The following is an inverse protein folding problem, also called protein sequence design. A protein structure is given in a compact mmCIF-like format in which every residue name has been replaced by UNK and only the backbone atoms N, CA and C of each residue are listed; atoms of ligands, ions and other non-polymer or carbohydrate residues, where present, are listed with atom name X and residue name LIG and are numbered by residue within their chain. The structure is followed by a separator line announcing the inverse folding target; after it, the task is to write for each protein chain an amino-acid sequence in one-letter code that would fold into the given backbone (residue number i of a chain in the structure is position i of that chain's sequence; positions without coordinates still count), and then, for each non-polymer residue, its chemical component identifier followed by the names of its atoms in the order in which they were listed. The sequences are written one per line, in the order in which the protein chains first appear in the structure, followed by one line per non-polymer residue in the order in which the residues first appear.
data_IF_789658384343
#
_entry.id   IF_789658384343
#
_cell.length_a   1.000
_cell.length_b   1.000
_cell.length_c   1.000
_cell.angle_alpha   90.00
_cell.angle_beta   90.00
_cell.angle_gamma   90.00
#
_symmetry.space_group_name_H-M   'P 1'
#
loop_
_entity.id
_entity.type
_entity.pdbx_description
1 polymer ?
#
# COMPACT_ATOMS: atom_id res chain seq x y z
N UNK A 1 -19.08 30.50 3.95
CA UNK A 1 -18.43 30.05 4.39
C UNK A 1 -18.56 28.77 5.07
N UNK A 2 -18.28 27.44 4.44
CA UNK A 2 -18.78 27.43 2.88
C UNK A 2 -18.51 25.63 3.01
N UNK A 3 -19.91 24.86 2.92
CA UNK A 3 -19.75 23.46 2.48
C UNK A 3 -18.01 22.47 2.00
N UNK A 4 -17.83 23.26 1.57
CA UNK A 4 -15.95 23.18 0.65
C UNK A 4 -14.91 22.43 1.78
N UNK A 5 -15.14 23.36 3.26
CA UNK A 5 -14.28 22.97 4.34
C UNK A 5 -14.97 22.06 5.29
N UNK A 6 -15.80 21.47 5.20
CA UNK A 6 -16.31 20.56 5.73
C UNK A 6 -16.29 19.23 5.20
N UNK A 7 -15.84 19.11 3.57
CA UNK A 7 -15.39 17.80 2.97
C UNK A 7 -14.13 17.34 3.28
N UNK A 8 -12.98 18.69 3.48
CA UNK A 8 -11.53 18.06 4.04
C UNK A 8 -11.08 17.39 5.37
N UNK A 9 -12.35 17.99 5.88
CA UNK A 9 -11.85 17.42 7.29
C UNK A 9 -12.52 15.75 7.95
N UNK A 10 -13.15 15.29 6.78
CA UNK A 10 -13.64 13.97 6.13
C UNK A 10 -12.72 13.02 5.80
N UNK A 11 -11.90 13.82 4.68
CA UNK A 11 -10.37 13.06 3.89
C UNK A 11 -9.42 12.65 4.84
N UNK A 12 -9.37 13.84 5.67
CA UNK A 12 -8.31 13.30 7.03
C UNK A 12 -8.36 12.69 8.22
N UNK A 13 -10.19 12.50 8.47
CA UNK A 13 -9.98 11.44 9.35
C UNK A 13 -10.83 10.37 9.41
N UNK A 14 -11.05 9.75 7.88
CA UNK A 14 -10.97 8.73 7.52
C UNK A 14 -9.73 7.47 7.15
N UNK A 15 -8.75 8.70 6.87
CA UNK A 15 -6.82 8.28 6.72
C UNK A 15 -6.98 7.69 8.20
N UNK A 16 -6.97 8.74 8.92
CA UNK A 16 -6.08 8.53 10.53
C UNK A 16 -7.17 7.61 11.34
N UNK A 17 -8.72 7.04 10.70
CA UNK A 17 -9.10 6.11 11.54
C UNK A 17 -8.91 4.49 11.15
N UNK A 18 -8.01 4.62 10.24
CA UNK A 18 -7.58 3.35 9.31
C UNK A 18 -5.84 2.99 9.77
N UNK A 19 -4.98 4.13 9.93
CA UNK A 19 -4.33 3.90 10.48
C UNK A 19 -4.21 3.79 11.90
N UNK A 20 -5.22 4.19 12.67
CA UNK A 20 -5.39 3.64 13.95
C UNK A 20 -5.76 2.12 14.25
N UNK A 21 -6.52 1.84 12.89
CA UNK A 21 -6.87 0.40 13.14
C UNK A 21 -5.60 -0.51 13.19
N UNK A 22 -4.64 0.01 12.80
CA UNK A 22 -3.11 -0.85 12.85
C UNK A 22 -2.32 0.03 13.34
N UNK A 23 -1.92 1.16 13.65
CA UNK A 23 -1.13 1.70 14.43
C UNK A 23 -1.43 2.53 15.53
N UNK A 24 -0.55 2.41 17.08
CA UNK A 24 -0.59 2.79 17.95
C UNK A 24 -1.59 3.23 18.99
N UNK A 25 -3.17 3.21 18.47
CA UNK A 25 -4.07 2.70 19.66
C UNK A 25 -4.37 1.22 19.95
N UNK A 26 -4.31 1.65 21.28
CA UNK A 26 -4.42 0.15 21.87
C UNK A 26 -5.97 -0.22 22.34
N UNK A 27 -6.93 0.75 21.66
CA UNK A 27 -8.64 0.91 21.67
C UNK A 27 -9.05 -0.31 21.08
N UNK A 28 -9.55 -1.26 21.39
CA UNK A 28 -10.04 -2.24 20.58
C UNK A 28 -11.83 -2.05 20.42
N UNK A 29 -12.07 -0.95 21.66
CA UNK A 29 -13.66 -0.71 21.62
C UNK A 29 -14.49 0.12 20.45
N UNK A 30 -13.62 0.50 19.50
CA UNK A 30 -14.06 1.26 18.78
C UNK A 30 -13.16 0.87 16.91
N UNK A 31 -13.78 -0.01 16.20
CA UNK A 31 -13.12 -0.15 15.20
C UNK A 31 -14.79 1.17 13.95
N UNK A 32 -14.11 1.86 13.97
CA UNK A 32 -15.07 2.68 12.64
C UNK A 32 -14.61 1.97 11.25
N UNK A 33 -14.97 1.23 10.88
CA UNK A 33 -15.21 1.04 9.67
C UNK A 33 -16.55 1.22 8.58
N UNK A 34 -15.98 2.64 8.36
CA UNK A 34 -16.62 2.93 7.07
C UNK A 34 -16.59 2.01 5.70
N UNK A 35 -17.66 1.53 6.08
CA UNK A 35 -17.93 0.60 4.91
C UNK A 35 -17.74 0.89 3.60
N UNK A 36 -16.90 1.22 2.49
CA UNK A 36 -16.82 1.76 1.32
C UNK A 36 -15.68 2.79 1.02
N UNK A 37 -14.65 2.54 2.01
CA UNK A 37 -13.70 3.58 2.22
C UNK A 37 -11.96 2.48 2.29
N UNK A 38 -12.03 1.78 1.50
CA UNK A 38 -10.64 0.67 1.47
C UNK A 38 -9.75 0.65 0.16
N UNK A 39 -8.98 2.13 -0.15
CA UNK A 39 -8.35 2.08 -1.25
C UNK A 39 -6.71 1.66 -0.80
N UNK A 40 -6.58 2.64 0.44
CA UNK A 40 -4.91 2.67 0.50
C UNK A 40 -4.02 1.87 1.39
N UNK A 41 -4.51 0.83 2.27
CA UNK A 41 -4.14 0.20 3.24
C UNK A 41 -3.51 -1.49 2.43
N UNK A 42 -4.50 -1.48 1.06
CA UNK A 42 -4.43 -2.93 0.27
C UNK A 42 -3.62 -2.62 -0.96
N UNK A 43 -2.56 -1.60 -0.53
CA UNK A 43 -1.39 -1.02 -1.85
C UNK A 43 -0.46 -1.15 -0.88
N UNK A 44 -0.24 -1.36 0.68
CA UNK A 44 1.02 -1.64 1.57
C UNK A 44 1.48 -2.77 1.58
N UNK A 45 2.78 -2.77 0.76
CA UNK A 45 3.48 -4.02 0.79
C UNK A 45 4.34 -4.37 2.22
N UNK A 46 4.22 -3.35 3.18
CA UNK A 46 5.10 -3.63 4.19
C UNK A 46 4.78 -5.03 4.76
N UNK A 47 5.67 -5.96 5.20
CA UNK A 47 5.18 -6.96 5.82
C UNK A 47 5.20 -6.63 7.45
N UNK A 48 4.32 -7.13 8.06
CA UNK A 48 3.86 -6.79 9.42
C UNK A 48 4.38 -8.01 10.00
N UNK A 49 4.23 -9.38 10.25
CA UNK A 49 4.55 -10.53 10.83
C UNK A 49 4.92 -11.50 9.60
N UNK A 50 5.95 -12.20 10.26
CA UNK A 50 6.57 -13.10 9.51
C UNK A 50 6.41 -15.00 10.35
N UNK A 51 5.78 -16.05 9.92
CA UNK A 51 5.21 -16.87 10.69
C UNK A 51 5.74 -18.34 10.17
N UNK A 52 6.18 -18.94 11.11
CA UNK A 52 7.04 -20.30 10.54
C UNK A 52 6.46 -21.04 11.21
N UNK A 53 6.70 -22.59 10.83
CA UNK A 53 5.23 -23.91 11.18
C UNK A 53 6.08 -24.76 10.75
N UNK A 54 6.22 -25.71 11.57
CA UNK A 54 6.74 -26.97 11.76
C UNK A 54 6.47 -27.84 10.33
N UNK A 55 4.91 -27.92 10.18
CA UNK A 55 4.49 -28.36 9.13
C UNK A 55 3.75 -27.78 8.03
N UNK A 56 3.93 -27.43 6.67
CA UNK A 56 3.15 -26.87 5.74
C UNK A 56 1.15 -27.11 6.31
N UNK A 57 0.93 -28.16 6.30
CA UNK A 57 -0.88 -28.80 6.69
C UNK A 57 -0.84 -28.05 8.04
N UNK A 58 -0.27 -27.56 8.94
CA UNK A 58 -0.55 -26.97 10.20
C UNK A 58 -0.56 -25.59 10.35
N UNK A 59 -0.30 -24.87 9.01
CA UNK A 59 -0.46 -23.13 9.15
C UNK A 59 -2.08 -22.95 9.39
N UNK A 60 -2.43 -22.04 9.99
CA UNK A 60 -3.54 -21.76 9.67
C UNK A 60 -3.68 -19.93 8.81
N UNK A 61 -4.98 -20.29 8.14
CA UNK A 61 -5.23 -19.55 7.15
C UNK A 61 -5.08 -18.20 7.72
N UNK A 62 -5.97 -18.32 9.12
CA UNK A 62 -6.44 -16.81 9.40
C UNK A 62 -5.93 -16.14 11.15
N UNK A 63 -5.34 -15.14 11.31
CA UNK A 63 -5.07 -14.37 12.35
C UNK A 63 -5.42 -13.57 13.15
N UNK A 64 -6.67 -13.79 13.43
CA UNK A 64 -7.51 -12.62 14.30
C UNK A 64 -6.57 -12.19 15.09
N UNK A 65 -6.81 -10.77 14.87
CA UNK A 65 -7.07 -9.90 16.53
C UNK A 65 -8.00 -9.05 16.80
N UNK A 66 -9.47 -9.42 16.74
CA UNK A 66 -10.19 -8.62 17.12
C UNK A 66 -11.57 -9.91 16.89
N UNK A 67 -12.31 -9.74 17.64
CA UNK A 67 -14.24 -9.53 17.00
C UNK A 67 -14.99 -8.84 18.02
N UNK A 68 -16.29 -8.89 16.79
CA UNK A 68 -17.38 -7.36 17.01
C UNK A 68 -18.61 -8.08 16.81
N UNK A 69 -19.36 -7.71 18.22
CA UNK A 69 -20.97 -7.84 18.08
C UNK A 69 -21.87 -7.25 17.92
N UNK A 70 -21.72 -5.70 18.10
CA UNK A 70 -22.35 -5.26 17.74
C UNK A 70 -22.44 -4.16 15.80
N UNK A 71 -23.40 -3.83 15.40
CA UNK A 71 -23.22 -2.93 14.09
C UNK A 71 -24.45 -2.05 14.03
N UNK A 72 -23.74 -1.23 14.07
CA UNK A 72 -24.24 0.74 14.23
C UNK A 72 -23.85 1.57 13.12
N UNK A 73 -24.61 1.83 12.55
CA UNK A 73 -24.10 3.73 11.29
C UNK A 73 -23.26 3.07 10.64
N UNK A 74 -23.18 1.80 9.99
CA UNK A 74 -22.06 1.61 8.86
C UNK A 74 -20.82 0.56 10.06
N UNK A 75 -20.81 0.58 10.92
CA UNK A 75 -19.57 0.23 11.60
C UNK A 75 -19.57 -1.07 12.45
N UNK A 76 -18.72 -1.60 12.76
CA UNK A 76 -18.58 -2.70 14.00
C UNK A 76 -18.21 -2.27 15.15
N UNK A 77 -18.74 -2.85 16.55
CA UNK A 77 -18.75 -2.06 17.89
C UNK A 77 -17.72 -3.55 18.56
N UNK A 78 -16.88 -3.33 19.28
CA UNK A 78 -16.64 -4.03 20.48
C UNK A 78 -17.44 -3.79 21.17
N UNK A 79 -17.93 -4.36 22.30
CA UNK A 79 -18.63 -4.24 23.64
C UNK A 79 -17.54 -4.18 24.75
N UNK A 80 -17.08 -3.13 25.36
CA UNK A 80 -16.17 -2.91 26.04
C UNK A 80 -16.14 -4.28 27.08
N UNK A 81 -15.87 -4.76 26.92
CA UNK A 81 -15.59 -6.58 27.26
C UNK A 81 -14.84 -6.54 28.55
N UNK A 82 -15.13 -7.31 29.19
CA UNK A 82 -14.43 -7.98 30.56
C UNK A 82 -13.28 -8.01 30.16
N UNK A 83 -12.32 -7.92 30.40
CA UNK A 83 -10.51 -8.10 29.84
C UNK A 83 -10.23 -9.51 30.98
N UNK A 84 -9.92 -9.96 30.78
CA UNK A 84 -9.03 -11.14 31.95
C UNK A 84 -7.52 -11.20 31.90
N UNK A 85 -6.68 -10.81 32.64
CA UNK A 85 -5.42 -11.08 32.73
C UNK A 85 -4.91 -12.39 32.87
N UNK A 86 -3.91 -12.63 31.94
CA UNK A 86 -3.69 -14.07 32.28
C UNK A 86 -2.62 -14.57 32.80
N UNK A 87 -2.27 -15.56 33.85
CA UNK A 87 -1.72 -15.71 34.44
C UNK A 87 0.32 -15.86 33.56
N UNK A 88 0.70 -15.24 34.20
CA UNK A 88 2.38 -15.50 33.68
C UNK A 88 2.86 -16.59 34.54
N UNK A 89 3.67 -17.26 33.52
CA UNK A 89 4.75 -18.22 34.27
C UNK A 89 6.17 -17.77 33.55
N UNK A 90 7.10 -18.14 34.04
CA UNK A 90 8.64 -18.19 33.74
C UNK A 90 8.81 -17.04 33.49
N UNK A 91 8.79 -15.78 34.58
CA UNK A 91 9.37 -14.22 34.30
C UNK A 91 8.91 -13.47 33.24
N UNK A 92 7.65 -14.01 33.07
CA UNK A 92 6.66 -13.43 32.20
C UNK A 92 6.65 -13.58 30.66
N UNK A 93 7.45 -14.90 30.03
CA UNK A 93 7.27 -15.30 29.30
C UNK A 93 6.24 -16.70 28.20
N UNK A 94 5.92 -16.91 29.82
CA UNK A 94 5.02 -17.83 29.23
C UNK A 94 3.53 -17.38 29.69
N UNK A 95 2.43 -17.55 29.02
CA UNK A 95 0.58 -17.38 29.36
C UNK A 95 -0.07 -18.57 28.83
N UNK A 96 -0.79 -19.19 30.03
CA UNK A 96 -1.50 -20.03 29.77
C UNK A 96 -2.60 -19.69 29.99
N UNK A 97 -3.30 -20.22 28.56
CA UNK A 97 -5.20 -19.80 29.03
C UNK A 97 -6.43 -20.99 29.38
N UNK A 98 -5.85 -22.23 29.09
CA UNK A 98 -6.41 -23.15 29.43
C UNK A 98 -5.30 -24.45 29.30
N UNK A 99 -5.05 -25.65 30.42
CA UNK A 99 -4.07 -26.39 30.25
C UNK A 99 -5.19 -27.33 29.52
N UNK A 100 -4.33 -27.17 28.29
CA UNK A 100 -4.48 -28.84 27.33
C UNK A 100 -3.66 -29.81 27.29
N UNK A 101 -3.61 -30.89 26.89
CA UNK A 101 -2.55 -31.95 27.04
C UNK A 101 -2.06 -31.66 25.45
N UNK A 102 -0.45 -31.88 25.34
CA UNK A 102 0.07 -31.43 23.69
C UNK A 102 0.01 -32.31 23.09
N UNK A 103 -1.52 -33.33 23.06
CA UNK A 103 -1.11 -34.52 21.82
C UNK A 103 -2.04 -33.73 21.17
N UNK A 104 -2.45 -32.87 20.73
CA UNK A 104 -3.28 -32.40 19.28
C UNK A 104 -3.38 -30.84 19.49
N UNK A 105 -2.04 -30.19 19.94
CA UNK A 105 -2.37 -29.41 19.39
C UNK A 105 -1.02 -28.76 18.00
N UNK A 106 -1.66 -27.61 17.22
CA UNK A 106 -0.79 -26.77 16.24
C UNK A 106 0.19 -25.96 16.82
N UNK A 107 1.61 -25.74 16.68
CA UNK A 107 2.25 -24.77 16.91
C UNK A 107 2.65 -23.81 15.69
N UNK A 108 2.81 -22.36 15.74
CA UNK A 108 3.94 -21.84 14.78
C UNK A 108 4.48 -20.83 15.27
N UNK A 109 5.84 -20.22 15.01
CA UNK A 109 6.52 -19.29 15.67
C UNK A 109 6.11 -18.03 14.96
N UNK A 110 6.15 -16.81 15.76
CA UNK A 110 5.30 -15.75 14.90
C UNK A 110 6.25 -14.52 15.49
N UNK A 111 7.03 -13.98 14.62
CA UNK A 111 7.90 -12.72 14.68
C UNK A 111 8.04 -11.96 14.14
N UNK A 112 7.32 -10.07 14.26
CA UNK A 112 6.94 -9.03 13.88
C UNK A 112 6.61 -7.81 14.73
N UNK A 113 6.36 -6.74 14.07
CA UNK A 113 5.94 -5.54 14.68
C UNK A 113 4.77 -6.06 15.37
N UNK A 114 4.60 -5.59 17.00
CA UNK A 114 3.43 -5.24 17.94
C UNK A 114 2.43 -3.87 17.76
N UNK A 115 3.36 -2.93 17.57
CA UNK A 115 2.99 -1.96 17.06
C UNK A 115 1.79 -1.15 17.92
N UNK A 116 0.45 -1.96 17.93
CA UNK A 116 -1.11 -1.32 18.99
C UNK A 116 -0.80 -2.20 20.14
N UNK A 117 -0.04 -3.71 20.13
CA UNK A 117 -0.47 -4.29 21.54
C UNK A 117 -1.53 -5.69 20.86
N UNK A 118 -2.02 -5.21 20.23
CA UNK A 118 -3.09 -6.50 20.10
C UNK A 118 -2.52 -8.10 18.71
N UNK A 119 -2.01 -8.94 19.72
CA UNK A 119 -1.66 -10.20 19.00
C UNK A 119 -2.73 -10.79 17.68
N UNK A 120 -2.59 -10.69 16.79
CA UNK A 120 -2.95 -11.30 15.54
C UNK A 120 -2.79 -13.20 16.16
N UNK A 121 -4.12 -14.27 16.38
CA UNK A 121 -3.66 -15.37 16.71
C UNK A 121 -4.76 -16.17 15.99
N UNK A 122 -4.24 -17.28 15.23
CA UNK A 122 -5.25 -18.76 15.11
C UNK A 122 -5.90 -18.62 16.00
N UNK A 123 -7.38 -19.73 16.07
CA UNK A 123 -8.61 -19.57 16.36
C UNK A 123 -7.88 -20.67 17.18
N UNK A 124 -8.59 -20.34 18.54
CA UNK A 124 -8.13 -21.42 20.05
C UNK A 124 -6.42 -21.57 20.54
N UNK A 125 -6.30 -20.29 20.74
CA UNK A 125 -5.01 -20.40 21.11
C UNK A 125 -5.30 -20.97 22.43
N UNK A 126 -4.41 -21.72 23.30
CA UNK A 126 -4.52 -22.04 24.44
C UNK A 126 -3.20 -21.75 25.13
N UNK A 127 -1.85 -21.70 24.49
CA UNK A 127 -0.73 -21.49 25.15
C UNK A 127 -0.11 -20.23 24.41
N UNK A 128 0.73 -19.42 25.27
CA UNK A 128 1.66 -18.27 24.39
C UNK A 128 3.38 -18.67 24.66
N UNK A 129 4.16 -18.60 24.30
CA UNK A 129 5.53 -19.32 24.82
C UNK A 129 6.39 -18.12 24.22
N UNK A 130 7.34 -17.17 25.01
CA UNK A 130 8.27 -16.40 24.49
C UNK A 130 7.55 -14.98 24.27
N UNK A 131 6.34 -14.73 24.66
CA UNK A 131 6.08 -13.52 24.22
C UNK A 131 6.61 -12.36 25.71
N UNK A 132 7.55 -11.49 25.07
CA UNK A 132 8.03 -10.36 26.57
C UNK A 132 7.42 -9.41 26.55
N UNK A 133 5.80 -9.62 27.10
CA UNK A 133 5.04 -8.58 27.71
C UNK A 133 4.75 -8.39 29.42
N UNK A 134 4.13 -7.39 30.02
CA UNK A 134 4.29 -7.31 31.21
C UNK A 134 2.82 -7.79 31.50
N UNK A 135 2.25 -7.68 31.05
CA UNK A 135 0.87 -8.12 31.39
C UNK A 135 0.31 -8.81 29.90
N UNK A 136 -0.44 -9.89 30.10
CA UNK A 136 -1.47 -10.00 28.42
C UNK A 136 -3.06 -10.67 29.54
N UNK A 137 -3.58 -9.73 28.60
CA UNK A 137 -5.28 -9.57 28.81
C UNK A 137 -5.62 -10.04 27.62
N UNK A 138 -6.81 -11.00 27.93
CA UNK A 138 -8.14 -11.70 27.17
C UNK A 138 -9.32 -11.21 27.36
N UNK A 139 -9.74 -10.62 26.28
CA UNK A 139 -11.19 -9.98 26.07
C UNK A 139 -11.85 -11.41 26.04
N UNK A 140 -13.10 -11.01 26.54
CA UNK A 140 -14.38 -12.29 26.28
C UNK A 140 -14.80 -12.10 24.27
N UNK A 141 -14.33 -11.82 23.84
CA UNK A 141 -14.66 -11.73 22.42
C UNK A 141 -13.22 -12.64 21.61
N UNK A 142 -12.37 -12.86 22.40
CA UNK A 142 -11.10 -13.55 22.20
C UNK A 142 -10.07 -12.73 21.27
N UNK A 143 -9.69 -11.37 21.80
CA UNK A 143 -8.72 -10.78 21.45
C UNK A 143 -7.75 -10.55 22.85
N UNK A 144 -6.23 -11.08 22.24
CA UNK A 144 -5.23 -10.77 23.32
C UNK A 144 -4.37 -9.35 22.98
N UNK A 145 -4.56 -8.70 24.16
CA UNK A 145 -3.92 -7.67 24.44
C UNK A 145 -2.88 -7.45 25.17
N UNK A 146 -1.67 -7.10 24.64
CA UNK A 146 -0.37 -6.61 25.57
C UNK A 146 -0.31 -5.23 26.18
N UNK A 147 0.00 -5.14 27.89
CA UNK A 147 0.30 -3.84 28.33
C UNK A 147 1.59 -3.93 28.12
N UNK A 148 1.89 -2.63 27.88
CA UNK A 148 3.56 -2.49 27.36
C UNK A 148 4.54 -3.17 26.76
N UNK A 149 4.16 -3.86 25.75
CA UNK A 149 4.87 -5.32 24.96
C UNK A 149 5.78 -4.16 24.12
N UNK A 150 6.99 -5.06 23.59
CA UNK A 150 7.66 -4.07 22.83
C UNK A 150 7.21 -4.19 21.60
N UNK A 151 7.67 -2.84 20.74
CA UNK A 151 7.64 -2.76 19.20
C UNK A 151 7.94 -3.96 18.50
N UNK A 152 8.96 -4.91 18.68
CA UNK A 152 9.06 -5.92 18.11
C UNK A 152 8.69 -7.26 19.01
N UNK A 153 8.30 -8.37 18.89
CA UNK A 153 8.00 -9.68 19.07
C UNK A 153 8.41 -10.36 18.54
N UNK A 154 9.22 -11.66 19.38
CA UNK A 154 9.29 -13.51 18.88
C UNK A 154 8.20 -13.90 19.73
N UNK A 155 7.31 -15.13 19.26
CA UNK A 155 6.94 -15.94 20.01
C UNK A 155 6.22 -16.77 19.33
N UNK A 156 5.95 -17.60 20.19
CA UNK A 156 5.15 -19.28 19.86
C UNK A 156 3.57 -19.48 20.20
N UNK A 157 2.89 -19.63 19.26
CA UNK A 157 1.70 -19.96 19.74
C UNK A 157 1.53 -21.07 19.50
N UNK A 158 0.66 -22.23 20.51
CA UNK A 158 -0.43 -22.93 20.10
C UNK A 158 -1.48 -22.85 20.44
N UNK A 159 -2.04 -23.38 19.35
CA UNK A 159 -3.84 -23.50 19.24
C UNK A 159 -4.20 -25.10 19.04
N UNK A 160 -5.81 -25.29 18.55
CA UNK A 160 -6.49 -26.14 18.01
C UNK A 160 -7.24 -25.91 16.91
N UNK A 161 -7.26 -24.78 16.47
CA UNK A 161 -8.34 -24.31 15.57
C UNK A 161 -9.60 -24.17 16.31
N UNK A 162 -10.34 -24.31 17.12
CA UNK A 162 -11.31 -24.21 17.89
C UNK A 162 -11.30 -23.31 18.61
N UNK A 163 -12.55 -22.26 18.73
CA UNK A 163 -12.64 -21.19 19.25
C UNK A 163 -12.78 -21.52 20.81
N UNK A 164 -11.81 -20.57 21.69
CA UNK A 164 -12.33 -20.98 23.24
C UNK A 164 -12.81 -19.48 23.53
N UNK A 165 -13.25 -18.77 22.63
CA UNK A 165 -13.96 -17.25 23.56
C UNK A 165 -15.38 -17.82 24.03
N UNK A 166 -15.82 -16.89 25.00
CA UNK A 166 -16.96 -16.53 25.63
C UNK A 166 -17.77 -17.24 25.00
N UNK A 167 -18.88 -18.16 25.29
CA UNK A 167 -20.16 -18.52 24.17
C UNK A 167 -20.98 -17.52 24.01
N UNK A 168 -21.65 -17.65 23.32
CA UNK A 168 -22.75 -16.34 22.26
C UNK A 168 -23.88 -15.57 23.61
N UNK A 169 -24.19 -14.35 23.28
CA UNK A 169 -25.09 -13.78 24.36
C UNK A 169 -26.36 -13.23 22.80
N UNK A 170 -26.73 -12.92 23.31
CA UNK A 170 -27.89 -11.78 22.63
C UNK A 170 -27.51 -10.91 21.48
N UNK A 171 -26.82 -10.34 21.78
CA UNK A 171 -26.14 -9.46 20.62
C UNK A 171 -25.60 -10.17 19.52
N UNK A 172 -24.70 -11.75 19.73
CA UNK A 172 -24.46 -12.35 18.54
C UNK A 172 -25.76 -12.87 17.95
N UNK A 173 -27.08 -12.30 18.15
CA UNK A 173 -27.95 -12.77 17.25
C UNK A 173 -28.61 -11.41 17.04
N UNK A 174 -28.51 -10.38 17.29
CA UNK A 174 -29.17 -8.83 17.01
C UNK A 174 -28.94 -8.53 15.32
N UNK A 175 -29.95 -7.84 14.57
CA UNK A 175 -29.50 -7.17 13.58
C UNK A 175 -30.56 -6.19 13.26
N UNK A 176 -29.53 -4.89 13.09
CA UNK A 176 -30.30 -3.65 12.95
C UNK A 176 -31.30 -3.27 12.57
N UNK A 177 -32.30 -3.00 13.11
CA UNK A 177 -33.96 -2.46 12.84
C UNK A 177 -34.09 -2.26 11.02
N UNK A 178 -32.79 -1.47 10.60
CA UNK A 178 -33.05 -1.02 9.50
C UNK A 178 -32.65 -1.99 8.27
N UNK A 179 -31.79 -3.26 8.85
CA UNK A 179 -31.91 -4.48 8.18
C UNK A 179 -32.70 -5.48 7.99
N UNK A 180 -33.20 -5.44 9.43
CA UNK A 180 -34.28 -6.80 9.56
C UNK A 180 -35.02 -7.17 8.45
N UNK A 181 -35.76 -6.63 7.64
CA UNK A 181 -36.70 -7.32 7.07
C UNK A 181 -35.87 -7.34 5.51
N UNK A 182 -34.91 -6.96 5.24
CA UNK A 182 -33.99 -7.52 4.26
C UNK A 182 -33.06 -8.65 4.60
N UNK A 183 -33.04 -8.90 5.94
CA UNK A 183 -32.27 -10.33 5.88
C UNK A 183 -33.37 -11.47 6.22
N UNK A 184 -34.16 -10.84 6.34
CA UNK A 184 -35.30 -12.11 6.92
C UNK A 184 -35.78 -12.27 5.67
N UNK A 185 -36.24 -11.54 4.50
CA UNK A 185 -36.31 -11.76 3.16
C UNK A 185 -35.47 -13.24 2.90
N UNK A 186 -34.36 -12.66 2.73
CA UNK A 186 -32.89 -13.06 2.39
C UNK A 186 -33.17 -14.56 2.90
N UNK A 187 -32.75 -14.86 4.29
CA UNK A 187 -33.20 -16.07 4.85
C UNK A 187 -33.86 -16.80 4.44
N UNK A 188 -35.46 -16.02 4.42
CA UNK A 188 -36.46 -17.11 3.77
C UNK A 188 -36.16 -17.65 1.81
N UNK A 189 -35.83 -16.87 1.01
CA UNK A 189 -35.33 -17.27 0.13
C UNK A 189 -34.09 -17.89 -0.06
N UNK A 190 -33.54 -17.87 0.55
CA UNK A 190 -32.28 -19.30 0.69
C UNK A 190 -32.83 -20.21 1.77
N UNK A 191 -33.93 -20.33 1.85
CA UNK A 191 -34.25 -21.53 3.32
C UNK A 191 -33.13 -21.49 4.28
N UNK A 192 -32.68 -20.68 4.61
CA UNK A 192 -31.94 -20.80 5.84
C UNK A 192 -32.68 -21.32 7.30
N UNK A 193 -31.97 -22.09 8.32
CA UNK A 193 -32.95 -22.67 8.77
C UNK A 193 -31.58 -23.07 10.09
N UNK A 194 -32.00 -22.52 11.56
CA UNK A 194 -31.38 -22.72 12.45
C UNK A 194 -30.74 -24.24 12.95
N UNK A 195 -32.01 -24.57 12.80
CA UNK A 195 -32.11 -25.99 13.25
C UNK A 195 -30.77 -27.16 13.04
N UNK A 196 -30.95 -26.73 11.42
CA UNK A 196 -29.82 -27.01 10.22
C UNK A 196 -28.52 -25.82 10.09
N UNK A 197 -27.38 -25.85 11.19
CA UNK A 197 -26.37 -24.68 11.00
C UNK A 197 -25.36 -24.91 9.41
N UNK A 198 -25.44 -26.51 9.64
CA UNK A 198 -24.25 -26.72 8.40
C UNK A 198 -24.82 -26.68 7.00
N UNK A 199 -26.31 -27.26 6.88
CA UNK A 199 -26.76 -26.78 5.79
C UNK A 199 -27.22 -24.87 5.36
N UNK A 200 -27.46 -24.34 6.31
CA UNK A 200 -27.54 -22.67 5.69
C UNK A 200 -26.20 -21.94 6.12
N UNK A 201 -24.77 -22.82 6.13
CA UNK A 201 -24.02 -22.16 6.10
C UNK A 201 -23.09 -22.23 4.39
N UNK A 202 -23.36 -23.86 4.12
CA UNK A 202 -22.90 -24.15 2.55
C UNK A 202 -24.42 -23.35 1.53
N UNK A 203 -25.50 -22.88 1.97
CA UNK A 203 -26.46 -22.11 1.18
C UNK A 203 -25.96 -20.73 1.10
N UNK A 204 -25.42 -20.55 2.28
CA UNK A 204 -25.22 -18.90 2.66
C UNK A 204 -23.30 -18.88 1.72
N UNK A 205 -22.83 -19.72 1.54
CA UNK A 205 -21.61 -19.94 0.90
C UNK A 205 -21.86 -19.75 -0.83
N UNK A 206 -22.96 -20.53 -1.04
CA UNK A 206 -23.17 -20.81 -2.45
C UNK A 206 -23.27 -19.38 -3.02
N UNK A 207 -24.25 -18.50 -1.94
CA UNK A 207 -24.92 -17.70 -2.79
C UNK A 207 -24.06 -16.75 -2.85
N UNK A 208 -22.99 -16.41 -1.60
CA UNK A 208 -22.17 -15.30 -2.47
C UNK A 208 -20.86 -15.75 -3.23
N UNK A 209 -20.98 -17.59 -3.68
CA UNK A 209 -20.10 -17.55 -4.76
C UNK A 209 -21.03 -17.87 -6.03
N UNK A 210 -22.17 -18.05 -6.54
CA UNK A 210 -22.82 -17.88 -6.98
C UNK A 210 -23.27 -16.61 -8.24
N UNK A 211 -22.71 -15.47 -6.82
CA UNK A 211 -23.79 -14.19 -7.10
C UNK A 211 -22.84 -12.56 -7.18
N UNK A 212 -21.79 -12.87 -6.61
CA UNK A 212 -20.75 -11.76 -6.23
C UNK A 212 -19.68 -12.26 -6.90
N UNK A 213 -19.25 -10.95 -6.75
CA UNK A 213 -17.68 -10.53 -7.00
C UNK A 213 -16.43 -9.50 -6.14
N UNK A 214 -15.47 -10.12 -5.87
CA UNK A 214 -14.57 -9.27 -5.37
C UNK A 214 -14.26 -8.04 -5.90
N UNK A 215 -14.20 -7.01 -5.47
CA UNK A 215 -13.57 -5.71 -6.02
C UNK A 215 -12.81 -4.36 -5.04
N UNK A 216 -11.98 -3.85 -4.88
CA UNK A 216 -11.45 -3.23 -4.17
C UNK A 216 -12.00 -1.60 -4.78
N UNK A 217 -12.57 -1.47 -6.01
CA UNK A 217 -13.32 -0.08 -6.52
C UNK A 217 -15.22 0.18 -6.54
N UNK A 218 -15.27 0.50 -5.95
CA UNK A 218 -16.89 0.66 -5.51
C UNK A 218 -17.67 2.25 -6.22
N UNK A 219 -17.52 1.91 -7.05
CA UNK A 219 -18.21 3.70 -7.81
C UNK A 219 -19.44 3.82 -6.94
N UNK A 220 -19.62 5.28 -6.14
CA UNK A 220 -20.95 5.66 -5.64
C UNK A 220 -21.13 5.64 -4.41
N UNK A 221 -20.33 4.47 -3.31
CA UNK A 221 -20.46 3.95 -2.05
C UNK A 221 -20.26 5.05 -1.11
N UNK A 222 -19.99 6.40 -1.22
CA UNK A 222 -19.37 7.26 -0.26
C UNK A 222 -20.34 8.16 0.20
N UNK A 223 -21.50 7.51 -0.61
CA UNK A 223 -23.16 8.34 -0.04
C UNK A 223 -24.17 7.26 -0.11
N UNK A 224 -23.95 6.12 0.42
CA UNK A 224 -25.11 5.16 0.50
C UNK A 224 -25.42 5.35 2.01
N UNK A 225 -26.95 5.45 2.03
CA UNK A 225 -27.56 5.88 3.99
C UNK A 225 -27.04 3.61 4.54
N UNK A 226 -27.13 2.93 3.27
CA UNK A 226 -27.36 1.65 3.18
C UNK A 226 -26.70 0.65 2.97
N UNK A 227 -24.58 0.94 3.03
CA UNK A 227 -24.13 0.04 1.85
C UNK A 227 -24.58 -1.35 1.62
N UNK A 228 -24.48 -1.92 2.98
CA UNK A 228 -24.55 -3.12 3.08
C UNK A 228 -26.11 -3.87 2.62
N UNK A 229 -27.26 -3.09 2.24
CA UNK A 229 -28.38 -3.57 1.43
C UNK A 229 -27.78 -3.36 0.49
N UNK A 230 -27.61 -2.18 -0.42
CA UNK A 230 -27.30 -1.77 -1.60
C UNK A 230 -26.03 -3.02 -2.36
N UNK A 231 -24.40 -3.34 -1.29
CA UNK A 231 -24.28 -4.73 -1.82
C UNK A 231 -25.19 -5.84 -2.13
N UNK A 232 -25.70 -6.10 -1.39
CA UNK A 232 -26.64 -7.43 -1.46
C UNK A 232 -27.58 -7.54 -2.26
N UNK A 233 -28.10 -6.27 -2.42
CA UNK A 233 -29.56 -5.93 -3.59
C UNK A 233 -29.00 -5.71 -5.03
N UNK A 234 -28.12 -5.16 -4.92
CA UNK A 234 -27.86 -4.66 -6.38
C UNK A 234 -26.48 -4.49 -6.82
N UNK A 235 -25.53 -3.52 -5.95
CA UNK A 235 -24.41 -3.93 -6.76
C UNK A 235 -23.59 -5.64 -6.79
N UNK A 236 -23.71 -6.51 -5.68
CA UNK A 236 -23.21 -7.88 -5.65
C UNK A 236 -21.57 -8.05 -5.59
N UNK A 237 -21.12 -6.50 -5.71
CA UNK A 237 -19.85 -6.23 -5.64
C UNK A 237 -19.07 -5.92 -4.39
N UNK A 238 -18.26 -6.22 -4.25
CA UNK A 238 -17.55 -5.90 -2.59
C UNK A 238 -16.18 -5.99 -2.04
N UNK A 239 -15.55 -5.83 -1.27
CA UNK A 239 -14.45 -6.23 -0.58
C UNK A 239 -14.64 -7.11 0.42
N UNK A 240 -13.77 -7.79 1.43
CA UNK A 240 -13.78 -8.56 2.35
C UNK A 240 -14.64 -8.03 3.69
N UNK A 241 -15.08 -6.75 3.71
CA UNK A 241 -16.15 -6.18 4.96
C UNK A 241 -17.13 -6.29 4.56
N UNK A 242 -17.46 -6.54 3.57
CA UNK A 242 -18.72 -6.34 3.02
C UNK A 242 -19.55 -7.62 3.08
N UNK A 243 -18.39 -8.72 2.46
CA UNK A 243 -18.54 -10.17 2.57
C UNK A 243 -18.81 -11.09 4.41
N UNK A 244 -18.11 -10.44 5.15
CA UNK A 244 -18.33 -10.98 6.31
C UNK A 244 -19.38 -9.85 7.11
N UNK A 245 -19.73 -8.68 6.75
CA UNK A 245 -20.70 -8.06 7.50
C UNK A 245 -21.82 -8.78 6.81
N UNK A 246 -21.99 -9.15 5.67
CA UNK A 246 -23.28 -9.53 5.00
C UNK A 246 -23.20 -11.50 5.34
N UNK A 247 -22.78 -11.74 5.35
CA UNK A 247 -22.47 -13.13 6.05
C UNK A 247 -23.12 -13.11 7.29
N UNK A 248 -22.24 -12.30 8.54
CA UNK A 248 -22.66 -12.10 10.11
C UNK A 248 -24.06 -12.43 10.10
N UNK A 249 -24.89 -10.97 9.23
CA UNK A 249 -25.90 -10.59 9.07
C UNK A 249 -26.75 -11.51 8.81
N UNK A 250 -26.88 -12.57 7.54
CA UNK A 250 -27.50 -13.87 7.59
C UNK A 250 -27.31 -15.17 7.77
N UNK A 251 -26.06 -15.40 9.15
CA UNK A 251 -25.82 -15.98 10.33
C UNK A 251 -27.28 -15.82 10.94
N UNK A 252 -26.78 -14.67 11.50
CA UNK A 252 -27.95 -13.91 12.32
C UNK A 252 -29.33 -14.42 12.03
N UNK A 253 -30.06 -13.66 10.93
CA UNK A 253 -30.98 -14.06 10.47
C UNK A 253 -31.42 -15.71 10.77
N UNK A 254 -30.38 -16.46 10.16
CA UNK A 254 -30.75 -18.05 9.85
C UNK A 254 -31.20 -18.32 11.54
N UNK A 255 -30.86 -17.58 12.74
CA UNK A 255 -30.61 -17.45 14.37
C UNK A 255 -29.43 -18.31 14.59
N UNK A 256 -28.37 -18.27 14.03
CA UNK A 256 -26.93 -18.71 14.70
C UNK A 256 -26.16 -17.63 15.05
N UNK A 257 -25.83 -17.67 16.42
CA UNK A 257 -24.83 -16.58 16.47
C UNK A 257 -23.56 -16.19 16.09
N UNK A 258 -23.44 -15.07 15.65
CA UNK A 258 -22.46 -14.97 14.79
C UNK A 258 -21.34 -13.40 15.38
N UNK A 259 -20.40 -13.44 14.87
CA UNK A 259 -19.70 -12.12 15.20
C UNK A 259 -18.69 -11.96 14.01
N UNK A 260 -18.45 -10.56 13.73
CA UNK A 260 -17.64 -10.26 12.62
C UNK A 260 -16.01 -10.44 13.29
N UNK A 261 -14.97 -10.92 12.75
CA UNK A 261 -13.96 -10.71 12.89
C UNK A 261 -13.03 -9.89 12.08
N UNK A 262 -11.94 -9.16 12.36
CA UNK A 262 -10.61 -8.56 11.49
C UNK A 262 -9.51 -9.30 12.17
N UNK A 263 -8.62 -9.13 11.37
CA UNK A 263 -6.72 -9.43 11.56
C UNK A 263 -6.57 -9.59 10.04
N UNK A 264 -5.88 -10.50 10.42
CA UNK A 264 -4.99 -10.82 8.78
C UNK A 264 -5.09 -12.14 8.13
N UNK A 265 -5.32 -12.56 6.76
CA UNK A 265 -5.07 -13.71 5.94
C UNK A 265 -4.01 -14.26 5.59
N UNK A 266 -2.91 -15.75 5.72
CA UNK A 266 -2.02 -16.20 5.80
C UNK A 266 -2.04 -16.84 4.49
N UNK A 267 -1.63 -16.36 3.23
CA UNK A 267 -1.75 -16.38 2.22
C UNK A 267 -0.62 -16.51 1.13
N UNK A 268 0.63 -16.24 2.09
CA UNK A 268 2.16 -15.77 0.93
C UNK A 268 3.14 -16.48 1.65
N UNK A 269 2.99 -17.30 0.78
CA UNK A 269 4.87 -18.29 1.27
C UNK A 269 5.90 -17.47 0.62
N UNK A 270 7.05 -17.60 1.14
CA UNK A 270 8.24 -17.20 0.91
C UNK A 270 9.22 -18.32 1.36
N UNK A 271 9.85 -19.03 0.20
CA UNK A 271 10.57 -20.48 -0.16
C UNK A 271 12.12 -19.67 0.20
N UNK A 272 12.29 -18.71 0.12
CA UNK A 272 13.91 -18.63 0.64
C UNK A 272 13.92 -18.20 1.78
N UNK A 273 13.37 -17.93 2.63
CA UNK A 273 13.40 -17.81 4.02
C UNK A 273 12.11 -18.91 5.31
N UNK A 274 12.12 -19.69 3.72
CA UNK A 274 11.04 -20.84 4.35
C UNK A 274 9.68 -20.72 6.04
N UNK A 275 8.73 -19.84 4.66
CA UNK A 275 8.14 -18.73 5.93
C UNK A 275 6.85 -17.89 5.00
N UNK A 276 5.88 -17.88 6.00
CA UNK A 276 4.59 -16.96 5.75
C UNK A 276 4.89 -15.56 5.94
N UNK A 277 4.47 -14.72 5.18
CA UNK A 277 4.93 -13.42 5.47
C UNK A 277 3.49 -12.60 4.97
N UNK A 278 3.07 -12.12 6.27
CA UNK A 278 1.81 -11.18 6.75
C UNK A 278 2.61 -9.69 6.55
N UNK A 279 1.37 -9.04 5.60
CA UNK A 279 1.88 -7.77 4.94
C UNK A 279 0.67 -7.63 5.60
N UNK A 280 0.75 -5.67 5.39
CA UNK A 280 -0.59 -5.04 5.78
C UNK A 280 -1.65 -4.79 4.83
N UNK A 281 -1.30 -5.08 3.66
CA UNK A 281 -2.43 -5.51 2.85
C UNK A 281 -3.40 -6.77 3.25
N UNK A 282 -2.50 -7.75 3.35
CA UNK A 282 -3.34 -9.04 4.11
C UNK A 282 -4.36 -8.84 5.53
N UNK A 283 -4.35 -7.59 5.77
CA UNK A 283 -5.82 -7.17 6.70
C UNK A 283 -6.70 -8.03 5.77
N UNK A 284 -7.80 -8.71 6.57
CA UNK A 284 -8.73 -9.03 6.27
C UNK A 284 -10.35 -9.42 6.92
N UNK A 285 -11.25 -9.40 6.85
CA UNK A 285 -12.62 -9.78 7.48
C UNK A 285 -12.86 -10.92 7.06
N UNK A 286 -13.91 -11.75 8.49
CA UNK A 286 -14.45 -12.65 8.29
C UNK A 286 -15.69 -12.73 9.39
N UNK A 287 -16.29 -13.67 8.93
CA UNK A 287 -17.64 -13.85 10.25
C UNK A 287 -17.22 -15.24 11.01
N UNK A 288 -17.17 -14.97 12.43
CA UNK A 288 -17.74 -16.35 13.40
C UNK A 288 -18.76 -16.67 13.55
N UNK A 289 -19.40 -17.69 13.17
CA UNK A 289 -20.35 -18.39 13.48
C UNK A 289 -20.17 -19.58 15.03
N UNK A 290 -20.96 -19.25 16.18
CA UNK A 290 -21.21 -20.40 17.48
C UNK A 290 -22.09 -21.60 16.94
N UNK A 291 -21.29 -22.86 16.60
CA UNK A 291 -22.08 -24.08 15.92
C UNK A 291 -21.33 -25.08 16.57
N UNK A 292 -22.11 -25.80 17.25
CA UNK A 292 -21.63 -26.90 17.64
C UNK A 292 -20.76 -27.33 18.90
N UNK A 293 -20.91 -25.86 19.58
CA UNK A 293 -20.76 -25.81 21.20
C UNK A 293 -19.36 -24.64 20.43
N UNK A 294 -19.06 -24.70 19.78
CA UNK A 294 -17.46 -23.89 19.85
C UNK A 294 -17.62 -22.84 18.68
N UNK A 295 -16.89 -21.59 18.61
CA UNK A 295 -16.59 -20.88 17.46
C UNK A 295 -15.92 -21.23 16.37
N UNK A 296 -16.00 -20.90 14.92
CA UNK A 296 -15.74 -21.07 14.04
C UNK A 296 -15.37 -20.07 13.02
N UNK A 297 -14.79 -19.89 12.25
CA UNK A 297 -14.07 -18.81 11.44
C UNK A 297 -14.68 -19.04 10.20
N UNK A 298 -15.64 -18.76 9.68
CA UNK A 298 -16.05 -18.21 8.06
C UNK A 298 -15.90 -17.34 7.23
N UNK A 299 -15.29 -17.13 6.09
CA UNK A 299 -15.12 -16.39 5.05
C UNK A 299 -15.63 -16.83 3.98
N UNK A 300 -16.62 -15.70 4.16
CA UNK A 300 -17.14 -15.78 2.35
C UNK A 300 -16.78 -15.05 1.29
N UNK A 301 -15.57 -14.61 1.52
CA UNK A 301 -14.97 -13.66 0.44
C UNK A 301 -14.55 -14.43 -1.27
N UNK A 302 -14.84 -14.49 -2.31
CA UNK A 302 -14.21 -15.45 -3.19
C UNK A 302 -12.98 -15.52 -3.36
N UNK A 303 -12.19 -16.68 -3.45
CA UNK A 303 -11.06 -17.11 -3.42
C UNK A 303 -10.09 -16.66 -4.40
N UNK A 304 -10.85 -16.19 -5.72
CA UNK A 304 -9.79 -15.20 -6.39
C UNK A 304 -9.58 -14.05 -6.28
N UNK A 305 -9.95 -13.01 -4.30
CA UNK A 305 -9.58 -12.28 -4.17
C UNK A 305 -8.10 -12.39 -3.96
N UNK A 306 -7.47 -13.33 -3.61
CA UNK A 306 -5.89 -13.55 -3.19
C UNK A 306 -4.84 -13.04 -4.63
N UNK A 307 -5.34 -13.64 -5.57
CA UNK A 307 -4.67 -13.58 -7.04
C UNK A 307 -4.99 -11.87 -7.43
N UNK A 308 -5.92 -11.40 -7.71
CA UNK A 308 -6.27 -9.60 -8.07
C UNK A 308 -5.13 -9.47 -6.83
N UNK A 309 -5.71 -9.45 -5.09
CA UNK A 309 -4.80 -8.56 -4.76
C UNK A 309 -2.81 -8.65 -5.04
N UNK A 310 -2.27 -9.83 -5.09
CA UNK A 310 -1.23 -10.21 -5.50
C UNK A 310 -0.53 -9.29 -7.19
N UNK A 311 -1.78 -9.44 -7.66
CA UNK A 311 -1.18 -8.84 -9.34
C UNK A 311 -0.96 -7.55 -9.35
N UNK A 312 -1.26 -6.36 -8.22
CA UNK A 312 -1.50 -5.18 -8.18
C UNK A 312 -0.02 -4.85 -7.64
N UNK A 313 1.03 -5.90 -6.77
CA UNK A 313 2.53 -5.49 -6.19
C UNK A 313 3.37 -4.85 -7.31
N UNK A 314 3.91 -4.11 -7.44
CA UNK A 314 5.62 -3.71 -8.31
C UNK A 314 6.91 -4.59 -7.70
N UNK A 315 7.09 -4.91 -8.85
CA UNK A 315 8.60 -5.56 -8.79
C UNK A 315 9.89 -4.78 -7.69
N UNK A 316 9.53 -4.05 -7.80
CA UNK A 316 10.72 -3.91 -6.52
C UNK A 316 9.95 -3.92 -5.29
N UNK A 317 9.24 -4.19 -4.71
CA UNK A 317 8.79 -4.77 -3.49
C UNK A 317 9.60 -5.86 -3.08
N UNK A 318 9.90 -6.49 -3.86
CA UNK A 318 10.87 -7.69 -3.36
C UNK A 318 12.33 -7.72 -2.99
N UNK A 319 12.94 -6.28 -3.54
CA UNK A 319 13.84 -5.99 -2.67
C UNK A 319 14.00 -4.90 -1.48
N UNK A 320 12.46 -4.21 -1.57
CA UNK A 320 12.29 -4.15 0.10
C UNK A 320 12.00 -5.25 1.66
N UNK A 321 11.59 -6.24 0.97
CA UNK A 321 11.15 -7.74 1.20
C UNK A 321 12.72 -8.17 1.87
N UNK A 322 13.70 -7.96 0.93
CA UNK A 322 15.19 -8.88 1.69
C UNK A 322 15.43 -8.13 2.77
N UNK A 323 15.07 -6.38 2.37
CA UNK A 323 15.76 -5.21 3.64
C UNK A 323 15.26 -5.64 5.42
N UNK A 324 13.79 -6.28 4.68
CA UNK A 324 12.56 -6.47 6.07
C UNK A 324 13.12 -7.18 6.58
N UNK A 325 13.24 -8.38 6.13
CA UNK A 325 13.46 -9.85 6.70
C UNK A 325 15.17 -9.54 6.97
N UNK A 326 15.77 -9.20 6.17
CA UNK A 326 17.16 -8.80 7.21
C UNK A 326 17.10 -7.95 8.52
N UNK A 327 16.69 -7.11 8.56
CA UNK A 327 16.26 -6.32 9.98
C UNK A 327 15.64 -7.34 10.44
N UNK A 328 14.79 -8.00 10.36
CA UNK A 328 13.65 -8.72 11.76
C UNK A 328 14.97 -9.81 11.69
N UNK A 329 15.58 -10.65 11.02
CA UNK A 329 16.94 -11.76 10.97
C UNK A 329 17.69 -11.41 12.36
N UNK A 330 18.30 -9.75 12.44
CA UNK A 330 18.80 -9.10 13.01
C UNK A 330 18.04 -8.86 14.41
N UNK A 331 17.27 -8.85 14.32
CA UNK A 331 16.52 -8.50 15.55
C UNK A 331 15.86 -9.99 16.54
N UNK A 332 15.84 -10.93 16.20
CA UNK A 332 15.49 -12.59 16.44
C UNK A 332 16.37 -13.26 16.79
N UNK A 333 17.81 -12.30 16.83
CA UNK A 333 19.05 -13.11 17.11
C UNK A 333 20.21 -12.56 18.05
N UNK A 334 19.08 -12.31 19.26
CA UNK A 334 19.89 -12.06 20.70
C UNK A 334 19.96 -12.72 21.36
N UNK A 335 19.71 -14.46 21.02
CA UNK A 335 19.75 -15.43 21.79
C UNK A 335 20.59 -16.67 21.75
N UNK A 336 20.54 -16.48 20.12
CA UNK A 336 22.12 -17.92 20.28
C UNK A 336 23.25 -17.51 19.69
N UNK A 337 24.42 -18.30 19.99
CA UNK A 337 25.65 -17.79 19.36
C UNK A 337 26.51 -17.94 18.60
N UNK A 338 25.85 -18.87 17.24
CA UNK A 338 25.97 -18.99 16.23
C UNK A 338 25.72 -18.00 14.91
N UNK A 339 25.58 -16.62 15.36
CA UNK A 339 24.78 -15.87 14.06
C UNK A 339 25.91 -14.92 13.11
N UNK A 340 27.58 -15.21 13.79
CA UNK A 340 28.34 -14.06 13.54
C UNK A 340 28.62 -14.47 11.88
N UNK A 341 28.47 -15.61 11.12
CA UNK A 341 28.74 -15.95 10.03
C UNK A 341 27.67 -15.50 9.34
N UNK A 342 26.41 -15.56 9.11
CA UNK A 342 25.10 -14.96 8.19
C UNK A 342 25.41 -13.71 8.11
N UNK A 343 25.55 -12.67 9.53
CA UNK A 343 25.63 -11.38 9.24
C UNK A 343 26.52 -10.77 8.36
N UNK A 344 27.81 -11.64 8.21
CA UNK A 344 29.11 -11.39 7.08
C UNK A 344 28.40 -11.87 5.77
N UNK A 345 27.87 -13.19 5.62
CA UNK A 345 27.10 -12.64 4.15
C UNK A 345 26.28 -12.17 3.76
N UNK A 346 25.63 -11.61 4.18
CA UNK A 346 24.53 -10.40 4.26
C UNK A 346 25.64 -9.02 3.83
N UNK A 347 26.53 -8.45 4.58
CA UNK A 347 27.31 -7.24 4.36
C UNK A 347 28.03 -7.57 2.91
N UNK A 348 28.34 -8.84 2.74
CA UNK A 348 28.95 -9.34 1.58
C UNK A 348 28.40 -9.62 0.25
N UNK A 349 26.82 -9.65 0.51
CA UNK A 349 25.67 -9.16 -0.45
C UNK A 349 25.67 -8.06 -0.73
N UNK A 350 25.65 -6.79 0.11
CA UNK A 350 25.21 -5.36 -0.30
C UNK A 350 26.43 -5.08 -0.77
N UNK A 351 27.83 -5.36 -0.25
CA UNK A 351 29.03 -4.85 -0.94
C UNK A 351 29.28 -5.43 -2.22
N UNK A 352 29.27 -6.25 -2.95
CA UNK A 352 28.79 -7.13 -4.00
C UNK A 352 27.75 -6.38 -4.90
N UNK A 353 26.33 -6.26 -4.29
CA UNK A 353 25.36 -5.43 -5.16
C UNK A 353 25.71 -4.01 -5.36
N UNK A 354 26.53 -3.37 -4.04
CA UNK A 354 27.26 -1.65 -4.42
C UNK A 354 28.55 -2.26 -5.37
N UNK A 355 29.11 -3.55 -5.51
CA UNK A 355 30.18 -3.46 -6.58
C UNK A 355 29.14 -3.65 -8.09
N UNK A 356 28.30 -4.59 -8.24
CA UNK A 356 27.50 -4.56 -9.33
C UNK A 356 26.67 -3.04 -9.35
N UNK A 357 26.20 -2.44 -8.66
CA UNK A 357 25.81 -1.01 -9.18
C UNK A 357 26.73 -0.43 -9.62
N UNK A 358 28.26 -0.49 -8.76
CA UNK A 358 29.25 0.63 -8.97
C UNK A 358 29.93 0.13 -10.68
N UNK A 359 29.77 -1.05 -10.78
CA UNK A 359 29.81 -1.58 -12.20
C UNK A 359 29.15 -1.69 -13.09
N UNK A 360 27.92 -1.89 -13.24
CA UNK A 360 26.50 -1.12 -14.14
C UNK A 360 26.62 0.77 -14.41
N UNK A 361 26.75 0.94 -13.28
CA UNK A 361 26.90 2.69 -13.19
C UNK A 361 28.50 2.81 -14.00
N UNK A 362 29.76 1.98 -14.37
CA UNK A 362 30.62 2.30 -14.64
C UNK A 362 30.55 1.62 -15.95
N UNK A 363 29.60 0.52 -16.13
CA UNK A 363 29.43 0.24 -17.35
C UNK A 363 28.54 1.35 -18.50
N UNK A 364 27.30 1.67 -18.15
CA UNK A 364 26.68 2.78 -18.06
C UNK A 364 27.60 4.24 -18.41
N UNK A 365 28.40 4.52 -17.60
CA UNK A 365 29.34 5.45 -17.46
C UNK A 365 30.35 5.45 -18.93
N UNK A 366 30.92 4.03 -19.25
CA UNK A 366 31.61 3.78 -20.41
C UNK A 366 31.09 3.39 -21.26
N UNK A 367 29.91 3.16 -21.33
CA UNK A 367 29.02 2.96 -23.15
C UNK A 367 28.66 4.64 -23.35
N UNK A 368 28.21 5.63 -22.06
CA UNK A 368 28.23 6.82 -21.98
C UNK A 368 29.43 7.67 -22.49
N UNK A 369 30.20 7.25 -22.12
CA UNK A 369 31.97 7.50 -22.82
C UNK A 369 32.16 7.29 -24.21
N UNK A 370 32.01 5.93 -24.18
CA UNK A 370 32.05 5.03 -25.79
C UNK A 370 30.83 5.61 -26.52
N UNK A 371 29.83 6.11 -26.67
CA UNK A 371 28.46 7.09 -27.30
C UNK A 371 29.28 8.33 -27.41
N UNK A 372 29.58 8.78 -26.22
CA UNK A 372 30.13 9.98 -26.33
C UNK A 372 31.37 11.02 -26.86
N UNK A 373 32.19 9.52 -27.09
CA UNK A 373 33.09 9.48 -27.66
C UNK A 373 32.95 9.00 -29.41
N UNK A 374 31.35 8.66 -30.04
CA UNK A 374 30.59 8.46 -30.82
C UNK A 374 29.64 9.33 -31.20
N UNK A 375 29.58 10.22 -30.34
CA UNK A 375 28.27 11.63 -30.39
C UNK A 375 29.26 12.91 -30.64
N UNK A 376 30.98 12.58 -29.79
CA UNK A 376 31.26 13.82 -30.33
C UNK A 376 31.75 13.76 -32.10
N UNK A 377 31.66 12.91 -32.46
CA UNK A 377 32.21 13.03 -33.88
C UNK A 377 30.77 13.64 -34.47
N UNK A 378 29.33 13.11 -33.73
CA UNK A 378 28.44 13.51 -34.84
C UNK A 378 27.58 14.57 -34.07
N UNK A 379 27.80 15.33 -32.82
CA UNK A 379 27.18 16.50 -32.68
C UNK A 379 27.12 17.76 -33.28
N UNK A 380 26.40 17.52 -34.43
CA UNK A 380 26.05 19.13 -35.13
C UNK A 380 24.55 19.62 -34.39
N UNK A 381 25.24 20.13 -33.41
CA UNK A 381 23.67 21.66 -32.53
C UNK A 381 23.32 21.90 -33.79
N UNK A 382 22.24 21.30 -34.58
CA UNK A 382 21.64 22.57 -35.78
C UNK A 382 21.55 24.13 -35.01
N UNK A 383 22.07 25.06 -35.35
CA UNK A 383 21.62 25.93 -34.98
C UNK A 383 23.43 26.58 -34.41
N UNK A 384 24.16 26.38 -34.28
CA UNK A 384 25.66 26.92 -34.04
C UNK A 384 26.71 27.40 -34.90
N UNK A 385 25.97 26.68 -36.29
CA UNK A 385 27.08 27.34 -37.33
C UNK A 385 25.89 28.20 -38.09
N UNK A 386 25.03 28.89 -37.31
CA UNK A 386 24.13 30.13 -38.14
C UNK A 386 24.93 31.04 -38.30
N UNK A 387 25.17 31.83 -39.50
CA UNK A 387 25.40 33.00 -40.42
C UNK A 387 25.10 34.43 -38.98
N UNK A 388 23.95 34.01 -37.89
CA UNK A 388 23.46 35.20 -37.23
C UNK A 388 24.72 35.26 -35.89
N UNK A 389 25.46 34.63 -35.81
CA UNK A 389 26.67 34.94 -35.03
C UNK A 389 28.16 35.48 -35.60
N UNK A 390 28.21 35.86 -36.96
CA UNK A 390 29.03 36.74 -37.89
C UNK A 390 28.47 38.36 -37.09
N UNK A 391 27.02 38.45 -37.41
CA UNK A 391 26.89 39.77 -36.96
C UNK A 391 27.02 40.03 -34.80
N UNK A 392 26.65 39.09 -34.53
CA UNK A 392 27.20 38.85 -32.78
C UNK A 392 28.93 39.39 -32.60
N UNK A 393 29.58 38.61 -33.83
CA UNK A 393 30.75 38.74 -33.52
C UNK A 393 31.39 39.85 -34.50
N UNK A 394 30.63 40.51 -35.00
CA UNK A 394 31.19 41.82 -35.63
C UNK A 394 30.29 43.05 -34.83
N UNK A 395 29.63 43.45 -33.87
CA UNK A 395 28.72 44.27 -32.98
C UNK A 395 29.94 43.98 -31.63
N UNK A 396 30.09 42.79 -31.23
CA UNK A 396 31.09 42.99 -30.67
C UNK A 396 32.41 43.15 -30.02
N UNK A 397 33.05 42.78 -32.01
CA UNK A 397 34.36 43.38 -32.11
C UNK A 397 34.26 45.23 -32.24
N UNK A 398 32.77 45.55 -32.17
CA UNK A 398 33.07 47.76 -32.25
C UNK A 398 32.25 47.94 -31.39
N UNK A 399 32.22 47.31 -29.73
CA UNK A 399 32.01 47.34 -28.46
C UNK A 399 30.39 47.17 -28.25
N UNK A 400 29.46 46.75 -28.97
CA UNK A 400 28.07 46.99 -29.08
C UNK A 400 27.43 45.32 -28.79
N UNK A 401 28.41 44.23 -28.25
CA UNK A 401 27.76 43.43 -27.88
C UNK A 401 26.61 43.01 -26.87
N UNK A 402 26.46 41.61 -27.01
CA UNK A 402 25.19 41.21 -26.01
C UNK A 402 25.97 41.25 -24.04
N UNK A 403 25.06 41.86 -23.21
CA UNK A 403 25.62 41.63 -21.48
C UNK A 403 25.24 39.83 -21.33
N UNK A 404 25.89 39.70 -20.49
CA UNK A 404 26.25 38.58 -20.03
C UNK A 404 25.43 37.49 -19.65
N UNK A 405 23.50 38.38 -19.36
CA UNK A 405 21.92 38.08 -18.69
C UNK A 405 21.37 38.95 -19.49
N UNK A 406 21.09 39.05 -20.88
CA UNK A 406 20.56 39.64 -22.14
C UNK A 406 20.42 39.22 -22.91
N UNK A 407 19.38 39.21 -23.30
CA UNK A 407 18.64 38.09 -24.55
C UNK A 407 18.71 38.48 -25.66
N UNK A 408 18.94 37.72 -26.72
CA UNK A 408 19.26 38.75 -28.18
C UNK A 408 18.12 39.74 -28.94
N UNK A 409 16.97 39.47 -28.31
CA UNK A 409 15.95 40.42 -28.46
C UNK A 409 15.76 41.60 -28.13
N UNK A 410 16.45 41.37 -26.50
CA UNK A 410 16.60 42.69 -25.64
C UNK A 410 18.10 43.45 -26.08
N UNK A 411 19.05 42.43 -26.39
CA UNK A 411 20.17 43.22 -27.07
C UNK A 411 20.18 43.83 -28.30
N UNK A 412 19.37 43.64 -29.33
CA UNK A 412 19.01 44.04 -30.87
C UNK A 412 18.09 45.23 -30.12
N UNK A 413 17.11 45.15 -29.63
CA UNK A 413 16.47 46.34 -28.79
C UNK A 413 17.10 47.40 -28.57
N UNK A 414 18.30 47.46 -27.66
CA UNK A 414 18.57 48.16 -27.25
C UNK A 414 20.07 49.01 -28.29
N UNK A 415 20.31 48.09 -29.14
CA UNK A 415 21.17 49.07 -30.28
C UNK A 415 20.38 50.00 -30.86
N UNK A 416 18.75 49.74 -31.07
CA UNK A 416 18.01 51.00 -31.49
C UNK A 416 17.72 52.14 -30.47
N UNK A 417 18.24 51.70 -29.42
CA UNK A 417 18.37 53.36 -28.51
C UNK A 417 19.46 54.31 -29.37
N UNK A 418 20.85 54.09 -29.25
CA UNK A 418 21.49 54.32 -29.55
C UNK A 418 21.69 55.09 -30.99
N UNK A 419 21.62 56.57 -30.65
CA UNK A 419 21.08 57.69 -31.80
C UNK A 419 22.53 57.75 -32.51
N UNK A 420 23.77 57.79 -32.12
CA UNK A 420 24.56 58.09 -32.94
C UNK A 420 25.26 56.87 -34.07
N UNK A 421 24.28 55.98 -34.27
CA UNK A 421 24.52 54.72 -35.16
C UNK A 421 23.25 54.22 -35.69
N UNK A 422 23.26 54.08 -37.00
CA UNK A 422 22.21 53.51 -38.27
C UNK A 422 22.72 52.16 -38.00
N UNK A 423 21.90 51.01 -36.99
CA UNK A 423 22.18 50.19 -37.47
C UNK A 423 20.88 49.84 -38.01
N UNK A 424 20.84 49.05 -39.32
CA UNK A 424 19.57 48.81 -39.87
C UNK A 424 18.26 47.78 -38.83
N UNK A 425 17.92 48.00 -37.76
CA UNK A 425 17.03 46.95 -36.99
C UNK A 425 16.28 46.53 -37.07
N UNK A 426 15.49 46.90 -38.95
CA UNK A 426 14.58 45.80 -39.52
C UNK A 426 15.51 44.75 -39.65
N UNK A 427 16.28 45.01 -40.91
CA UNK A 427 17.23 43.94 -41.12
C UNK A 427 17.64 42.73 -39.81
N UNK A 428 17.99 43.59 -39.05
CA UNK A 428 18.55 42.50 -37.84
C UNK A 428 17.51 41.67 -37.13
N UNK A 429 16.32 42.54 -36.93
CA UNK A 429 14.86 41.90 -36.93
C UNK A 429 14.65 41.01 -37.53
N UNK A 430 14.89 41.13 -38.62
CA UNK A 430 14.88 39.94 -39.41
C UNK A 430 15.39 38.70 -39.53
N UNK A 431 16.95 38.78 -39.25
CA UNK A 431 18.12 38.27 -39.17
C UNK A 431 17.87 36.95 -38.00
N UNK A 432 17.48 37.94 -36.91
CA UNK A 432 17.17 36.98 -35.17
C UNK A 432 16.12 36.19 -35.55
N UNK A 433 14.93 36.60 -36.33
CA UNK A 433 13.75 35.89 -36.50
C UNK A 433 13.85 34.56 -37.26
N UNK A 434 14.85 34.80 -38.33
CA UNK A 434 15.26 33.58 -39.13
C UNK A 434 16.13 32.39 -38.59
N UNK A 435 16.97 33.36 -37.33
CA UNK A 435 18.26 32.25 -36.52
C UNK A 435 17.49 31.52 -35.23
N UNK A 436 16.44 32.08 -35.13
CA UNK A 436 14.97 31.11 -33.77
C UNK A 436 14.61 30.15 -34.68
N UNK A 437 14.34 30.55 -36.34
CA UNK A 437 13.47 29.55 -36.79
C UNK A 437 14.24 28.36 -37.37
N UNK A 438 15.86 28.75 -37.63
CA UNK A 438 16.76 27.75 -37.87
C UNK A 438 16.70 26.97 -36.91
N UNK A 439 16.97 26.91 -35.73
CA UNK A 439 17.49 26.64 -34.75
C UNK A 439 16.46 25.54 -33.77
N UNK A 440 15.08 25.66 -34.43
CA UNK A 440 14.11 24.77 -33.94
C UNK A 440 13.34 24.27 -35.01
N UNK A 441 13.64 24.02 -36.56
CA UNK A 441 12.92 23.45 -37.36
C UNK A 441 13.65 21.98 -37.41
N UNK A 442 12.42 21.75 -38.05
CA UNK A 442 13.10 20.27 -38.82
C UNK A 442 13.80 20.23 -39.64
N UNK A 443 14.72 19.21 -39.49
CA UNK A 443 16.21 19.10 -40.47
C UNK A 443 15.76 19.45 -42.37
N UNK A 444 14.30 19.23 -42.77
CA UNK A 444 14.29 19.37 -43.97
C UNK A 444 14.14 21.07 -44.38
N UNK A 445 13.63 21.71 -43.11
CA UNK A 445 13.66 23.10 -43.94
C UNK A 445 15.12 23.94 -43.37
N UNK A 446 16.06 23.26 -42.76
CA UNK A 446 16.85 24.03 -42.18
C UNK A 446 17.85 24.85 -43.37
N UNK A 447 18.04 23.87 -44.54
CA UNK A 447 19.23 24.23 -45.49
C UNK A 447 18.80 25.40 -46.22
N UNK A 448 17.44 25.85 -46.24
CA UNK A 448 16.37 26.63 -46.98
C UNK A 448 16.84 27.93 -45.73
N UNK A 449 16.49 27.74 -44.78
CA UNK A 449 16.36 28.88 -43.83
C UNK A 449 18.12 29.83 -43.26
N UNK A 450 19.13 28.71 -43.35
CA UNK A 450 20.67 28.78 -43.25
C UNK A 450 20.69 30.16 -44.58
N UNK A 451 20.43 29.32 -46.16
CA UNK A 451 20.79 30.22 -47.57
C UNK A 451 20.20 31.73 -47.15
N UNK A 452 18.65 31.36 -46.96
CA UNK A 452 18.35 32.89 -46.72
C UNK A 452 18.61 34.27 -45.74
N UNK A 453 19.03 33.22 -44.70
CA UNK A 453 19.94 34.04 -43.46
C UNK A 453 21.20 34.37 -43.71
N UNK A 454 22.04 33.71 -44.78
CA UNK A 454 23.32 33.64 -45.09
C UNK A 454 23.54 35.57 -45.99
N UNK A 455 22.58 34.96 -46.89
CA UNK A 455 22.17 35.99 -47.37
C UNK A 455 21.90 37.27 -46.95
N UNK A 456 20.90 37.86 -45.71
CA UNK A 456 20.68 38.74 -45.71
C UNK A 456 21.80 39.45 -44.44
N UNK A 457 22.45 38.46 -43.81
CA UNK A 457 23.67 38.66 -43.14
C UNK A 457 24.84 39.22 -43.74
N UNK A 458 24.81 38.94 -44.93
CA UNK A 458 26.13 39.22 -46.18
C UNK A 458 25.75 41.18 -46.53
N UNK A 459 24.34 41.10 -47.01
CA UNK A 459 23.63 42.32 -47.04
C UNK A 459 24.17 43.10 -46.11
N UNK A 460 23.75 42.73 -45.08
CA UNK A 460 23.46 44.08 -43.96
C UNK A 460 25.10 44.07 -43.20
N UNK A 461 26.47 42.83 -43.22
CA UNK A 461 27.19 42.95 -43.40
C UNK A 461 28.23 44.11 -44.57
N UNK A 462 27.77 44.42 -45.48
CA UNK A 462 28.32 45.49 -46.57
C UNK A 462 27.94 46.24 -46.64
N UNK A 463 26.36 46.47 -46.19
CA UNK A 463 25.99 48.50 -45.92
C UNK A 463 26.65 48.85 -44.37
N UNK A 464 26.51 47.55 -43.44
CA UNK A 464 27.00 48.52 -42.09
C UNK A 464 28.59 48.95 -42.30
N UNK A 465 29.71 48.11 -43.44
CA UNK A 465 31.18 48.38 -43.98
C UNK A 465 31.10 49.74 -44.70
N UNK A 466 29.98 49.78 -45.87
CA UNK A 466 30.14 51.47 -46.28
C UNK A 466 29.79 52.58 -45.51
N UNK A 467 28.86 52.30 -44.42
CA UNK A 467 28.77 53.48 -43.23
C UNK A 467 29.71 53.76 -42.57
N UNK A 468 31.15 52.88 -42.10
CA UNK A 468 32.18 52.86 -41.24
C UNK A 468 33.38 52.84 -42.11
N UNK A 469 32.99 53.54 -43.21
CA UNK A 469 34.41 53.41 -44.17
C UNK A 469 34.19 54.97 -45.00
#
# INVERSE_FOLDING_TARGET
IGLRTLHHHIEEVSLALLDAWLSKDRDISHTSTAIGYVGKLKASSRIVWQMHAEHTDKVPNLLRQASYQTYKYGSWLAAKGEMTSLKSEMDFRRWDIVYQSESDGKRVDLSGDLGSGVLPVPMGVYRIDGLPAVAVELSTLGAFVTEDGPEFADFTLHYTGQGMDAGPDEKDLEIPKSLQPTMQQLARDLGLDPVRPHESLGKIQKFFQDNFSYSLYLQGAENDPLPLRTFLLQERKGHCEYFATAGVMLLRAAGIPARYAGGYAVNEYNPMTDSWLIRKRHAHAWALAFIDGAWQDLDYTPSTWAELESETTPWWVGITDLWTIFRHSLQTKDNESDGKSETVVWILIIVLLLIVVRWLHRQKLAGIDQELSAMEINNHYQGMDSPFFEVQKYLKAIGYGPDKNETLKQWIGRLGLIKEKDFDLPALNRVLELHYRYRFSLISEAKALKSEMQTLVEHWMRQQKSLSG
#
